data_IF_100150941361
#
_entry.id   IF_100150941361
#
_cell.length_a   1.000
_cell.length_b   1.000
_cell.length_c   1.000
_cell.angle_alpha   90.00
_cell.angle_beta   90.00
_cell.angle_gamma   90.00
#
_symmetry.space_group_name_H-M   'P 1'
#
loop_
_entity.id
_entity.type
_entity.pdbx_description
1 polymer ?
#
# COMPACT_ATOMS: atom_id res chain seq x y z
N UNK A 1 -7.36 -3.48 -18.78
CA UNK A 1 -8.46 -4.26 -19.21
C UNK A 1 -9.23 -3.27 -19.60
N UNK A 2 -9.99 -2.46 -18.38
CA UNK A 2 -11.07 -1.84 -18.99
C UNK A 2 -10.78 -0.15 -19.93
N UNK A 3 -9.70 0.52 -19.14
CA UNK A 3 -8.41 1.21 -19.90
C UNK A 3 -8.26 1.16 -21.04
N UNK A 4 -7.66 0.01 -21.45
CA UNK A 4 -7.35 -0.62 -22.73
C UNK A 4 -7.79 -0.31 -24.46
N UNK A 5 -7.83 -0.11 -24.80
CA UNK A 5 -8.25 0.16 -26.48
C UNK A 5 -8.35 -1.60 -27.21
N UNK A 6 -7.77 -2.26 -26.59
CA UNK A 6 -7.11 -3.45 -27.48
C UNK A 6 -6.72 -4.42 -26.12
N UNK A 7 -6.82 -5.65 -26.31
CA UNK A 7 -6.19 -6.79 -25.59
C UNK A 7 -4.56 -6.81 -25.94
N UNK A 8 -3.93 -6.48 -27.34
CA UNK A 8 -2.75 -6.11 -27.39
C UNK A 8 -2.36 -5.19 -26.11
N UNK A 9 -3.16 -3.85 -25.87
CA UNK A 9 -2.72 -2.68 -25.11
C UNK A 9 -2.82 -3.24 -23.68
N UNK A 10 -3.61 -3.78 -23.53
CA UNK A 10 -3.65 -4.48 -21.90
C UNK A 10 -2.65 -5.14 -21.87
N UNK A 11 -2.17 -6.48 -22.72
CA UNK A 11 -1.17 -7.12 -22.49
C UNK A 11 0.42 -6.37 -22.30
N UNK A 12 0.20 -5.16 -22.83
CA UNK A 12 1.52 -4.28 -22.70
C UNK A 12 1.64 -3.42 -21.73
N UNK A 13 0.36 -3.25 -20.93
CA UNK A 13 0.15 -2.61 -19.92
C UNK A 13 1.17 -3.55 -18.87
N UNK A 14 0.84 -5.08 -18.43
CA UNK A 14 1.08 -5.77 -18.20
C UNK A 14 2.81 -5.81 -18.09
N UNK A 15 3.09 -6.35 -19.44
CA UNK A 15 4.15 -6.23 -19.68
C UNK A 15 5.61 -5.04 -18.88
N UNK A 16 4.92 -3.65 -18.86
CA UNK A 16 5.33 -2.56 -18.42
C UNK A 16 5.61 -2.54 -17.28
N UNK A 17 4.42 -3.21 -16.21
CA UNK A 17 4.75 -3.76 -15.12
C UNK A 17 5.90 -4.04 -14.27
N UNK A 18 6.41 -4.94 -15.07
CA UNK A 18 7.80 -5.90 -15.41
C UNK A 18 8.93 -5.35 -15.84
N UNK A 19 8.47 -4.25 -16.05
CA UNK A 19 9.41 -3.35 -16.65
C UNK A 19 10.05 -3.54 -18.56
N UNK A 20 9.35 -4.32 -19.09
CA UNK A 20 9.39 -4.37 -20.68
C UNK A 20 8.55 -3.39 -21.42
N UNK A 21 8.02 -2.38 -20.99
CA UNK A 21 8.11 -1.17 -21.43
C UNK A 21 9.11 0.13 -22.33
N UNK A 22 9.72 -0.91 -22.27
CA UNK A 22 11.56 -0.39 -23.07
C UNK A 22 11.58 1.70 -22.63
N UNK A 23 11.13 1.36 -20.92
CA UNK A 23 11.72 2.47 -19.95
C UNK A 23 12.74 2.72 -20.19
N UNK A 24 13.18 3.65 -19.58
CA UNK A 24 14.79 4.14 -18.93
C UNK A 24 14.46 3.25 -17.54
N UNK A 25 15.56 2.70 -17.13
CA UNK A 25 15.38 1.86 -15.58
C UNK A 25 14.59 3.16 -14.26
N UNK A 26 15.15 4.62 -14.83
CA UNK A 26 15.15 5.54 -13.64
C UNK A 26 14.89 6.66 -14.33
N UNK A 27 13.57 7.31 -13.92
CA UNK A 27 13.06 8.42 -14.32
C UNK A 27 12.80 9.73 -13.29
N UNK A 28 12.65 10.86 -13.07
CA UNK A 28 12.91 11.82 -12.80
C UNK A 28 11.70 11.66 -11.71
N UNK A 29 10.32 11.02 -12.11
CA UNK A 29 9.10 10.16 -11.37
C UNK A 29 9.63 8.91 -10.26
N UNK A 30 10.12 8.35 -10.93
CA UNK A 30 11.26 7.65 -9.99
C UNK A 30 12.00 7.78 -9.07
N UNK A 31 12.34 9.03 -8.89
CA UNK A 31 13.34 9.53 -7.84
C UNK A 31 12.41 10.10 -7.09
N UNK A 32 11.49 10.74 -7.68
CA UNK A 32 10.57 11.14 -6.61
C UNK A 32 9.73 10.44 -5.69
N UNK A 33 8.93 9.66 -6.22
CA UNK A 33 8.41 8.58 -5.44
C UNK A 33 9.05 7.57 -4.38
N UNK A 34 10.55 7.58 -5.00
CA UNK A 34 11.19 6.51 -4.30
C UNK A 34 11.56 7.64 -3.07
N UNK A 35 11.49 8.78 -3.34
CA UNK A 35 11.91 9.48 -1.84
C UNK A 35 11.13 10.00 -0.86
N UNK A 36 9.62 9.98 -1.59
CA UNK A 36 8.51 9.86 -1.04
C UNK A 36 8.01 9.40 -0.47
N UNK A 37 8.09 7.64 -1.01
CA UNK A 37 7.50 6.61 -0.09
C UNK A 37 9.01 5.63 0.59
N UNK A 38 10.06 6.96 0.78
CA UNK A 38 11.34 6.30 1.37
C UNK A 38 11.00 5.40 3.40
N UNK A 39 10.31 6.49 3.82
CA UNK A 39 10.23 6.28 5.19
C UNK A 39 9.52 5.01 5.10
N UNK A 40 8.34 4.64 4.31
CA UNK A 40 7.24 3.81 4.69
C UNK A 40 8.37 2.06 4.04
N UNK A 41 8.72 2.63 2.83
CA UNK A 41 9.74 1.32 2.41
C UNK A 41 11.00 1.11 3.67
N UNK A 42 11.67 2.00 4.62
CA UNK A 42 12.48 1.50 5.90
C UNK A 42 11.80 0.93 6.74
N UNK A 43 10.23 1.41 6.66
CA UNK A 43 9.78 0.72 8.40
C UNK A 43 9.21 -0.91 7.30
N UNK A 44 8.55 -0.90 6.03
CA UNK A 44 8.43 -2.07 5.66
C UNK A 44 9.31 -3.44 5.50
N UNK A 45 10.80 -2.67 5.01
CA UNK A 45 12.24 -3.53 5.66
C UNK A 45 12.08 -3.94 6.96
N UNK A 46 12.13 -3.09 7.94
CA UNK A 46 12.03 -3.42 8.80
C UNK A 46 10.78 -4.39 9.48
N UNK A 47 10.00 -4.23 8.82
CA UNK A 47 8.48 -5.50 9.22
C UNK A 47 9.07 -6.93 8.44
N UNK A 48 9.99 -6.61 7.50
CA UNK A 48 10.26 -7.87 6.69
C UNK A 48 11.04 -8.96 7.45
N UNK A 49 12.06 -8.18 8.09
CA UNK A 49 12.86 -8.80 9.25
C UNK A 49 12.39 -9.90 9.88
N UNK A 50 13.32 -10.59 10.16
CA UNK A 50 12.74 -11.69 11.38
C UNK A 50 12.89 -11.28 12.92
N UNK A 51 13.36 -9.94 13.10
CA UNK A 51 13.90 -9.43 14.39
C UNK A 51 12.61 -9.12 14.88
N UNK A 52 11.55 -8.31 14.00
CA UNK A 52 10.47 -7.76 14.41
C UNK A 52 9.63 -9.17 14.92
N UNK A 53 9.33 -10.75 14.29
CA UNK A 53 9.12 -11.31 14.83
C UNK A 53 9.22 -12.04 17.02
N UNK A 54 10.66 -11.97 16.42
CA UNK A 54 11.47 -12.23 18.08
C UNK A 54 11.00 -11.52 19.26
N UNK A 55 11.15 -10.09 18.48
CA UNK A 55 10.47 -9.00 19.48
C UNK A 55 9.10 -9.24 20.15
N UNK A 56 8.57 -9.55 19.12
CA UNK A 56 6.57 -9.45 18.85
C UNK A 56 6.56 -10.84 20.17
N UNK A 57 7.05 -11.70 20.31
CA UNK A 57 7.10 -13.16 21.26
C UNK A 57 7.41 -12.47 22.20
N UNK A 58 8.76 -11.77 22.34
CA UNK A 58 9.23 -11.29 23.81
C UNK A 58 7.75 -10.72 24.68
N UNK A 59 7.13 -9.32 24.08
CA UNK A 59 6.32 -9.21 24.24
C UNK A 59 4.72 -9.23 24.43
N UNK A 60 4.40 -10.69 23.79
CA UNK A 60 3.60 -11.84 24.20
C UNK A 60 3.58 -12.40 25.24
N UNK A 61 4.93 -12.37 26.07
CA UNK A 61 5.08 -13.12 27.21
C UNK A 61 4.60 -11.82 28.22
N UNK A 62 4.35 -10.94 27.80
CA UNK A 62 4.25 -9.91 28.90
C UNK A 62 2.92 -9.87 29.01
N UNK A 63 2.00 -10.46 28.35
CA UNK A 63 0.58 -10.26 28.17
C UNK A 63 -0.19 -9.01 27.76
N UNK A 64 0.89 -7.86 27.61
CA UNK A 64 0.79 -6.69 27.02
C UNK A 64 0.33 -6.56 25.50
N UNK A 65 0.70 -7.50 24.62
CA UNK A 65 -0.18 -7.62 23.32
C UNK A 65 -1.27 -7.91 23.37
N UNK A 66 -2.06 -8.97 24.60
CA UNK A 66 -3.23 -9.34 24.72
C UNK A 66 -4.29 -8.50 24.68
N UNK A 67 -4.14 -7.60 25.43
CA UNK A 67 -4.36 -5.89 25.92
C UNK A 67 -5.13 -5.29 24.45
N UNK A 68 -3.91 -4.97 23.55
CA UNK A 68 -3.64 -3.81 23.28
C UNK A 68 -4.07 -4.13 21.57
N UNK A 69 -3.90 -5.68 21.31
CA UNK A 69 -4.59 -6.15 20.08
C UNK A 69 -6.04 -5.90 19.63
N UNK A 70 -7.01 -6.02 20.33
CA UNK A 70 -8.44 -5.65 20.35
C UNK A 70 -7.97 -3.87 19.73
N UNK A 71 -7.82 -3.33 20.63
CA UNK A 71 -8.27 -1.53 20.31
C UNK A 71 -7.23 -1.23 19.42
N UNK A 72 -5.88 -2.09 18.99
CA UNK A 72 -5.42 -2.04 17.71
C UNK A 72 -6.28 -2.09 16.27
N UNK A 73 -6.66 -3.60 16.39
CA UNK A 73 -8.11 -3.68 14.90
C UNK A 73 -8.88 -2.78 14.83
N UNK A 74 -9.85 -2.63 16.72
CA UNK A 74 -10.72 -1.43 16.31
C UNK A 74 -10.38 0.02 15.91
N UNK A 75 -9.64 0.40 16.42
CA UNK A 75 -8.62 1.96 15.57
C UNK A 75 -8.62 1.62 14.03
N UNK A 76 -7.58 0.68 13.77
CA UNK A 76 -7.67 0.24 12.09
C UNK A 76 -9.05 0.31 11.49
N UNK A 77 -9.67 -0.54 11.84
CA UNK A 77 -11.09 -0.51 11.48
C UNK A 77 -11.82 1.10 11.20
N UNK A 78 -11.93 2.01 12.35
CA UNK A 78 -12.04 3.30 12.66
C UNK A 78 -11.24 4.02 11.37
N UNK A 79 -10.24 3.86 11.12
CA UNK A 79 -9.30 4.75 10.45
C UNK A 79 -9.46 4.62 8.74
N UNK A 80 -9.67 3.09 8.87
CA UNK A 80 -10.39 1.99 7.18
C UNK A 80 -11.70 3.10 7.18
N UNK A 81 -12.55 2.71 7.84
CA UNK A 81 -13.98 3.71 7.95
C UNK A 81 -13.69 5.03 7.49
N UNK A 82 -13.11 5.94 8.39
CA UNK A 82 -12.69 7.32 7.93
C UNK A 82 -12.46 8.00 6.65
N UNK A 83 -11.37 6.87 6.25
CA UNK A 83 -11.00 7.11 4.77
C UNK A 83 -12.06 6.69 3.74
N UNK A 84 -12.90 5.71 4.69
CA UNK A 84 -13.51 5.15 3.27
C UNK A 84 -15.30 5.95 2.83
N UNK A 85 -15.04 6.86 4.40
CA UNK A 85 -16.50 8.06 4.10
C UNK A 85 -15.73 9.14 3.51
N UNK A 86 -13.94 9.77 3.77
CA UNK A 86 -13.64 10.91 3.14
C UNK A 86 -14.05 10.76 2.09
N UNK A 87 -13.58 9.00 1.20
CA UNK A 87 -12.94 9.04 -0.18
C UNK A 87 -14.96 9.29 -0.59
N UNK A 88 -15.36 8.43 -0.28
CA UNK A 88 -17.15 8.76 -0.52
C UNK A 88 -17.57 9.53 -1.40
N UNK A 89 -17.01 11.10 -0.63
CA UNK A 89 -16.92 12.31 -1.56
C UNK A 89 -16.64 12.25 -3.03
N UNK A 90 -16.24 11.01 -3.62
CA UNK A 90 -15.40 11.50 -5.00
C UNK A 90 -16.40 12.24 -5.90
N UNK A 91 -16.07 13.12 -6.21
CA UNK A 91 -16.78 13.99 -7.52
C UNK A 91 -17.38 13.08 -8.33
N UNK A 92 -16.92 12.24 -8.81
CA UNK A 92 -16.79 11.53 -10.21
C UNK A 92 -18.05 10.23 -9.97
N UNK A 93 -18.35 10.10 -9.19
CA UNK A 93 -19.40 9.30 -8.72
C UNK A 93 -20.83 10.29 -8.89
N UNK A 94 -21.23 11.24 -8.47
CA UNK A 94 -21.64 11.93 -8.75
C UNK A 94 -21.97 12.89 -10.05
N UNK A 95 -21.58 12.59 -10.72
CA UNK A 95 -21.33 12.53 -12.31
C UNK A 95 -22.04 11.53 -12.69
N UNK A 96 -23.20 11.94 -13.15
CA UNK A 96 -24.30 10.83 -13.63
C UNK A 96 -23.70 11.47 -15.12
N UNK A 97 -23.25 10.10 -15.80
CA UNK A 97 -23.65 10.41 -17.30
C UNK A 97 -24.78 9.92 -17.03
#
# INVERSE_FOLDING_TARGET
LFNADSLSQAAGDFAAMFGLAGLPGFTAETGYYLGSYLPLLLVSLLGATPVVKDYARWLEKNGFLRAIQPLFWAGLALIATAYFVDGSFSPFLYFRF
#
